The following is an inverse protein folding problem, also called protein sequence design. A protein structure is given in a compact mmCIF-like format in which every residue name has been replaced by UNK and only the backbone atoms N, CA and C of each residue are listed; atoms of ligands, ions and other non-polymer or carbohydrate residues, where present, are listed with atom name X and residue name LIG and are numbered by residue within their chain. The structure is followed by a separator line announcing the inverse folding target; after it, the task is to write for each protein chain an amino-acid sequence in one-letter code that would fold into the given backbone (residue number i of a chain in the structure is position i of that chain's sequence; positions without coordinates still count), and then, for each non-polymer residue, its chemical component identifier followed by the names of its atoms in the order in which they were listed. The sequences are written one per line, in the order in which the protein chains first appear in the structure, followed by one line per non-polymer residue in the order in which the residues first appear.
data_IF_613211388016
#
_entry.id   IF_613211388016
#
_cell.length_a   1.000
_cell.length_b   1.000
_cell.length_c   1.000
_cell.angle_alpha   90.00
_cell.angle_beta   90.00
_cell.angle_gamma   90.00
#
_symmetry.space_group_name_H-M   'P 1'
#
loop_
_entity.id
_entity.type
_entity.pdbx_description
1 polymer ?
#
# COMPACT_ATOMS: atom_id res chain seq x y z
N UNK A 1 17.36 -71.46 -45.56
CA UNK A 1 17.21 -71.92 -44.19
C UNK A 1 17.13 -70.51 -43.55
N UNK A 2 15.86 -70.43 -42.38
CA UNK A 2 15.27 -70.12 -41.63
C UNK A 2 15.83 -68.52 -41.41
N UNK A 3 14.57 -67.56 -42.04
CA UNK A 3 13.47 -67.18 -40.66
C UNK A 3 13.96 -65.98 -39.59
N UNK A 4 13.97 -65.24 -39.50
CA UNK A 4 13.56 -64.45 -38.34
C UNK A 4 13.72 -63.29 -38.70
N UNK A 5 12.90 -62.15 -39.34
CA UNK A 5 12.90 -60.91 -39.51
C UNK A 5 11.62 -60.44 -39.45
N UNK A 6 10.62 -60.21 -38.41
CA UNK A 6 9.81 -59.39 -38.24
C UNK A 6 9.18 -59.45 -37.01
N UNK A 7 9.26 -57.64 -36.55
CA UNK A 7 8.31 -56.93 -35.52
C UNK A 7 9.63 -56.17 -34.86
N UNK A 8 9.57 -55.15 -35.40
CA UNK A 8 10.26 -54.17 -34.41
C UNK A 8 9.35 -52.39 -35.38
N UNK A 9 8.02 -52.14 -35.28
CA UNK A 9 7.26 -50.85 -35.67
C UNK A 9 6.26 -50.95 -35.39
N UNK A 10 5.80 -50.49 -33.80
CA UNK A 10 4.91 -49.99 -32.88
C UNK A 10 5.52 -49.75 -31.83
N UNK A 11 6.04 -48.14 -31.74
CA UNK A 11 5.61 -47.43 -30.40
C UNK A 11 6.22 -45.65 -31.06
N UNK A 12 5.92 -45.08 -31.16
CA UNK A 12 5.71 -43.58 -31.33
C UNK A 12 4.59 -42.70 -31.73
N UNK A 13 3.78 -42.86 -30.74
CA UNK A 13 2.60 -42.27 -31.04
C UNK A 13 1.85 -42.13 -29.88
N UNK A 14 2.37 -40.83 -29.00
CA UNK A 14 1.84 -41.04 -27.33
C UNK A 14 2.34 -39.52 -26.69
N UNK A 15 2.96 -38.14 -27.49
CA UNK A 15 3.43 -37.21 -26.73
C UNK A 15 3.21 -35.85 -27.28
N UNK A 16 1.92 -35.37 -27.12
CA UNK A 16 1.58 -34.72 -27.86
C UNK A 16 -0.06 -34.35 -27.33
N UNK A 17 -0.26 -33.77 -26.07
CA UNK A 17 -2.14 -33.14 -25.74
C UNK A 17 -1.27 -32.78 -24.17
N UNK A 18 -0.86 -31.84 -24.12
CA UNK A 18 -0.29 -31.61 -22.42
C UNK A 18 -0.14 -29.93 -22.37
N UNK A 19 -0.54 -29.00 -23.54
CA UNK A 19 0.08 -27.79 -23.36
C UNK A 19 -0.75 -26.48 -23.34
N UNK A 20 -1.82 -26.85 -23.76
CA UNK A 20 -3.28 -26.14 -24.04
C UNK A 20 -3.98 -25.91 -23.16
N UNK A 21 -4.24 -26.29 -22.30
CA UNK A 21 -5.03 -26.07 -20.96
C UNK A 21 -4.32 -24.55 -20.40
N UNK A 22 -3.39 -24.12 -20.10
CA UNK A 22 -3.12 -22.85 -19.22
C UNK A 22 -3.09 -21.54 -20.27
N UNK A 23 -3.14 -21.87 -21.57
CA UNK A 23 -3.30 -20.50 -22.49
C UNK A 23 -5.01 -20.24 -22.04
N UNK A 24 -5.97 -21.09 -22.09
CA UNK A 24 -7.30 -20.91 -22.13
C UNK A 24 -7.77 -20.03 -21.02
N UNK A 25 -7.22 -19.82 -20.11
CA UNK A 25 -7.47 -18.75 -19.29
C UNK A 25 -7.09 -17.39 -18.86
N UNK A 26 -5.98 -17.54 -19.48
CA UNK A 26 -5.59 -16.25 -19.38
C UNK A 26 -6.21 -15.26 -20.84
N UNK A 27 -6.71 -16.11 -21.83
CA UNK A 27 -7.35 -15.90 -22.77
C UNK A 27 -8.63 -14.52 -22.52
N UNK A 28 -9.30 -15.73 -21.59
CA UNK A 28 -10.57 -15.61 -20.85
C UNK A 28 -10.93 -14.32 -19.90
N UNK A 29 -9.60 -13.87 -19.51
CA UNK A 29 -9.32 -12.76 -18.26
C UNK A 29 -9.09 -11.67 -19.39
N UNK A 30 -8.80 -11.76 -20.16
CA UNK A 30 -8.79 -10.59 -21.26
C UNK A 30 -10.08 -10.24 -22.23
N UNK A 31 -10.45 -11.13 -22.70
CA UNK A 31 -11.64 -11.54 -22.98
C UNK A 31 -12.58 -10.86 -21.81
N UNK A 32 -12.84 -11.11 -20.95
CA UNK A 32 -13.85 -10.36 -19.31
C UNK A 32 -13.69 -9.30 -19.34
N UNK A 33 -12.00 -8.79 -18.96
CA UNK A 33 -11.28 -7.41 -19.11
C UNK A 33 -12.14 -6.32 -20.54
N UNK A 34 -11.98 -6.63 -21.15
CA UNK A 34 -12.59 -5.84 -22.45
C UNK A 34 -13.93 -5.57 -22.50
N UNK A 35 -14.42 -6.92 -22.20
CA UNK A 35 -15.67 -6.52 -22.08
C UNK A 35 -16.86 -5.91 -21.11
N UNK A 36 -16.39 -5.99 -19.65
CA UNK A 36 -16.43 -5.28 -18.67
C UNK A 36 -15.97 -3.46 -18.96
N UNK A 37 -14.81 -3.65 -19.34
CA UNK A 37 -14.70 -2.30 -19.53
C UNK A 37 -15.19 -1.17 -20.99
N UNK A 38 -15.33 -1.64 -21.90
CA UNK A 38 -16.41 -1.34 -22.83
C UNK A 38 -17.37 -0.96 -22.13
N UNK A 39 -18.19 -1.69 -21.68
CA UNK A 39 -19.38 -1.20 -21.05
C UNK A 39 -19.42 -0.81 -20.11
N UNK A 40 -18.45 -0.48 -18.76
CA UNK A 40 -18.58 0.45 -17.99
C UNK A 40 -18.27 2.09 -18.55
N UNK A 41 -17.02 1.96 -19.28
CA UNK A 41 -16.93 3.74 -20.24
C UNK A 41 -18.18 3.76 -20.71
N UNK A 42 -19.12 2.81 -20.87
CA UNK A 42 -20.44 3.54 -22.14
C UNK A 42 -21.10 4.06 -20.92
N UNK A 43 -21.36 3.10 -20.08
CA UNK A 43 -22.86 3.54 -19.00
C UNK A 43 -22.44 3.98 -17.89
N UNK A 44 -20.94 4.13 -17.21
CA UNK A 44 -20.48 4.79 -16.43
C UNK A 44 -19.19 5.48 -16.21
N UNK A 45 -19.28 6.38 -16.88
CA UNK A 45 -18.23 6.98 -17.35
C UNK A 45 -17.35 8.14 -16.35
N UNK A 46 -17.70 7.91 -15.23
CA UNK A 46 -16.97 8.64 -14.16
C UNK A 46 -16.12 7.61 -13.21
N UNK A 47 -16.61 6.35 -13.52
CA UNK A 47 -15.51 5.33 -12.98
C UNK A 47 -14.25 5.31 -13.61
N UNK A 48 -13.47 5.01 -12.79
CA UNK A 48 -11.70 5.06 -13.25
C UNK A 48 -11.85 3.56 -14.35
N UNK A 49 -10.46 4.09 -15.22
CA UNK A 49 -10.69 2.82 -16.42
C UNK A 49 -10.17 1.45 -15.34
N UNK A 50 -10.77 0.34 -15.99
CA UNK A 50 -10.35 -0.96 -15.61
C UNK A 50 -8.99 -1.00 -16.22
N UNK A 51 -8.05 -1.33 -15.27
CA UNK A 51 -6.69 -1.41 -15.61
C UNK A 51 -6.36 -3.27 -15.43
N UNK A 52 -7.04 -4.15 -14.32
CA UNK A 52 -6.90 -5.38 -14.48
C UNK A 52 -7.91 -6.17 -14.17
N UNK A 53 -8.11 -7.32 -14.54
CA UNK A 53 -9.35 -8.54 -13.78
C UNK A 53 -8.49 -9.55 -13.26
N UNK A 54 -9.41 -10.38 -12.35
CA UNK A 54 -8.42 -11.52 -11.87
C UNK A 54 -9.57 -12.42 -11.39
N UNK A 55 -9.19 -13.66 -10.99
CA UNK A 55 -10.18 -14.70 -10.60
C UNK A 55 -9.84 -14.39 -9.33
N UNK A 56 -10.98 -14.57 -8.17
CA UNK A 56 -11.10 -14.05 -6.74
C UNK A 56 -10.61 -15.74 -6.51
N UNK A 57 -10.86 -16.68 -7.36
CA UNK A 57 -11.28 -17.86 -6.50
C UNK A 57 -12.68 -18.84 -6.35
N UNK A 58 -13.62 -17.79 -5.92
CA UNK A 58 -15.28 -17.88 -6.57
C UNK A 58 -15.55 -17.72 -7.88
N UNK A 59 -16.55 -18.97 -8.12
CA UNK A 59 -17.19 -18.75 -9.49
C UNK A 59 -17.79 -17.41 -9.82
N UNK A 60 -17.55 -17.26 -11.01
CA UNK A 60 -18.58 -16.78 -11.52
C UNK A 60 -17.95 -15.00 -10.78
N UNK A 61 -17.06 -14.51 -9.92
CA UNK A 61 -17.26 -13.80 -9.35
C UNK A 61 -15.42 -12.86 -9.44
N UNK A 62 -15.35 -11.83 -10.30
CA UNK A 62 -13.65 -11.08 -10.43
C UNK A 62 -13.50 -10.12 -9.85
N UNK A 63 -12.53 -9.96 -9.30
CA UNK A 63 -11.91 -8.88 -9.17
C UNK A 63 -11.27 -7.91 -10.31
N UNK A 64 -11.41 -6.67 -10.09
CA UNK A 64 -11.38 -5.41 -11.12
C UNK A 64 -10.61 -4.29 -10.43
N UNK A 65 -9.47 -4.42 -10.87
CA UNK A 65 -8.67 -3.03 -10.03
C UNK A 65 -9.30 -1.45 -11.21
N UNK A 66 -9.71 -1.19 -11.01
CA UNK A 66 -9.62 0.63 -11.59
C UNK A 66 -8.86 1.53 -11.09
N UNK A 67 -8.35 2.24 -11.98
CA UNK A 67 -7.54 2.79 -11.98
C UNK A 67 -6.21 2.20 -11.34
N UNK A 68 -5.55 2.82 -10.19
CA UNK A 68 -4.33 2.14 -9.42
C UNK A 68 -4.30 1.20 -8.41
N UNK A 69 -5.26 1.71 -7.56
CA UNK A 69 -5.27 0.46 -6.51
C UNK A 69 -7.16 0.54 -6.25
N UNK A 70 -7.81 0.87 -6.59
CA UNK A 70 -9.39 0.87 -6.16
C UNK A 70 -9.76 -0.51 -6.71
N UNK A 71 -9.96 -1.69 -5.92
CA UNK A 71 -10.60 -2.79 -5.86
C UNK A 71 -11.88 -2.79 -5.71
N UNK A 72 -12.80 -3.29 -6.72
CA UNK A 72 -14.18 -3.65 -6.85
C UNK A 72 -14.26 -5.16 -7.41
N UNK A 73 -15.21 -5.74 -7.11
CA UNK A 73 -15.95 -6.87 -7.57
C UNK A 73 -17.30 -6.94 -8.78
N UNK A 74 -17.20 -8.01 -10.01
CA UNK A 74 -18.05 -7.97 -10.61
C UNK A 74 -18.17 -9.37 -11.24
N UNK A 75 -19.29 -9.31 -11.90
CA UNK A 75 -19.32 -10.50 -13.03
C UNK A 75 -18.75 -11.00 -13.87
N UNK A 76 -18.46 -11.78 -14.62
CA UNK A 76 -17.68 -11.95 -16.09
C UNK A 76 -18.57 -11.09 -16.97
N UNK A 77 -20.19 -10.30 -17.51
CA UNK A 77 -20.43 -9.83 -18.26
C UNK A 77 -20.04 -8.36 -17.46
N UNK A 78 -20.24 -7.94 -16.55
CA UNK A 78 -20.06 -6.15 -15.53
C UNK A 78 -21.20 -5.76 -15.62
N UNK A 79 -22.17 -7.03 -15.42
CA UNK A 79 -23.53 -6.54 -15.05
C UNK A 79 -23.60 -5.99 -13.76
N UNK A 80 -22.98 -6.45 -12.80
CA UNK A 80 -23.07 -5.83 -11.54
C UNK A 80 -21.62 -5.62 -10.61
N UNK A 81 -21.35 -4.90 -10.19
CA UNK A 81 -20.58 -4.02 -9.25
C UNK A 81 -21.07 -4.52 -7.90
N UNK A 82 -19.92 -5.02 -7.02
CA UNK A 82 -20.34 -5.09 -6.12
C UNK A 82 -18.75 -4.34 -4.93
N UNK A 83 -18.77 -3.26 -3.80
CA UNK A 83 -17.93 -2.66 -3.45
C UNK A 83 -17.90 -3.41 -1.75
N UNK A 84 -16.84 -3.43 -1.52
CA UNK A 84 -16.96 -3.99 -0.31
C UNK A 84 -15.29 -5.08 -0.41
N UNK A 85 -15.23 -5.73 1.37
CA UNK A 85 -14.03 -6.46 1.02
C UNK A 85 -14.07 -7.89 1.37
N UNK A 86 -13.62 -8.60 0.33
CA UNK A 86 -13.63 -10.10 0.49
C UNK A 86 -12.75 -10.70 1.35
N UNK A 87 -13.90 -11.11 2.62
CA UNK A 87 -12.84 -11.82 3.61
C UNK A 87 -12.81 -13.46 3.20
N UNK A 88 -11.43 -14.28 3.67
CA UNK A 88 -11.34 -15.42 4.05
C UNK A 88 -11.32 -16.20 5.46
N UNK A 89 -12.99 -16.47 5.41
CA UNK A 89 -12.66 -16.66 6.95
C UNK A 89 -12.06 -18.23 7.62
N UNK A 90 -12.05 -18.85 6.66
CA UNK A 90 -11.00 -19.94 6.79
C UNK A 90 -9.25 -19.46 7.55
N UNK A 91 -8.96 -18.68 6.87
CA UNK A 91 -7.36 -18.28 7.17
C UNK A 91 -7.81 -16.63 7.72
N UNK A 92 -8.58 -16.35 7.97
CA UNK A 92 -8.83 -14.95 8.95
C UNK A 92 -8.28 -13.41 7.49
N UNK A 93 -8.23 -13.70 6.75
CA UNK A 93 -7.67 -13.07 5.64
C UNK A 93 -8.41 -11.82 5.08
N UNK A 94 -8.45 -10.60 4.85
CA UNK A 94 -8.96 -9.63 4.23
C UNK A 94 -8.41 -9.42 2.89
N UNK A 95 -8.78 -10.26 1.44
CA UNK A 95 -8.12 -10.68 0.53
C UNK A 95 -8.28 -9.20 -0.20
N UNK A 96 -9.09 -8.44 -0.21
CA UNK A 96 -9.24 -7.08 -0.65
C UNK A 96 -7.96 -5.62 -0.12
N UNK A 97 -7.78 -5.79 1.22
CA UNK A 97 -7.19 -4.83 1.95
C UNK A 97 -5.39 -5.41 1.57
N UNK A 98 -5.36 -6.85 1.45
CA UNK A 98 -4.27 -7.58 0.95
C UNK A 98 -3.46 -7.23 -0.31
N UNK A 99 -4.63 -6.93 -0.99
CA UNK A 99 -4.15 -6.46 -2.55
C UNK A 99 -4.04 -5.06 -2.87
N UNK A 100 -4.72 -4.76 -1.88
CA UNK A 100 -4.45 -3.08 -1.96
C UNK A 100 -2.80 -2.91 -1.23
N UNK A 101 -2.93 -3.21 -0.44
CA UNK A 101 -1.35 -2.95 0.04
C UNK A 101 -0.32 -3.30 -0.57
N UNK A 102 -0.45 -4.23 -1.66
CA UNK A 102 0.57 -5.26 -2.73
C UNK A 102 0.78 -4.05 -3.85
N UNK A 103 -0.74 -3.13 -4.03
CA UNK A 103 -0.90 -1.89 -5.03
C UNK A 103 -0.34 -1.02 -4.78
N UNK A 104 0.06 -0.75 -3.21
CA UNK A 104 0.02 0.36 -2.73
C UNK A 104 1.58 0.58 -2.15
N UNK A 105 2.28 -0.54 -1.61
CA UNK A 105 3.23 -1.09 -1.32
C UNK A 105 4.36 -0.05 -1.55
N UNK A 106 5.63 0.84 -1.15
CA UNK A 106 6.58 1.57 -1.22
C UNK A 106 7.64 1.15 -0.37
N UNK A 107 8.64 0.86 -1.34
CA UNK A 107 10.15 0.44 -0.86
C UNK A 107 10.88 0.93 0.09
N UNK A 108 10.49 0.59 1.33
CA UNK A 108 11.00 1.23 2.53
C UNK A 108 12.35 1.97 2.23
N UNK A 109 13.14 1.27 1.63
CA UNK A 109 14.57 1.54 1.57
C UNK A 109 14.59 2.85 1.07
N UNK A 110 13.88 2.71 -0.37
CA UNK A 110 13.41 3.99 -1.32
C UNK A 110 13.49 5.72 -0.41
N UNK A 111 13.10 5.86 0.92
CA UNK A 111 12.33 6.45 1.79
C UNK A 111 14.01 7.39 1.92
N UNK A 112 13.51 8.57 1.90
CA UNK A 112 13.99 10.17 2.13
C UNK A 112 14.18 10.35 3.75
N UNK A 113 15.32 9.01 4.42
CA UNK A 113 15.35 9.18 5.58
C UNK A 113 16.02 10.19 6.24
N UNK A 114 17.36 11.32 5.45
CA UNK A 114 18.01 12.39 5.77
C UNK A 114 16.83 13.45 6.07
N UNK A 115 15.68 13.69 5.49
CA UNK A 115 14.82 14.21 5.45
C UNK A 115 13.66 14.16 6.88
N UNK A 116 13.93 12.95 7.53
CA UNK A 116 12.97 12.63 8.19
C UNK A 116 13.12 13.18 9.93
N UNK A 117 12.15 14.04 10.91
CA UNK A 117 13.13 14.10 12.18
C UNK A 117 12.90 12.20 12.87
N UNK A 118 14.05 12.02 13.42
CA UNK A 118 13.92 10.56 13.72
C UNK A 118 13.97 10.62 15.09
N UNK A 119 12.73 9.51 16.31
CA UNK A 119 12.70 9.41 17.27
C UNK A 119 12.47 8.29 17.72
N UNK A 120 13.62 7.77 18.40
CA UNK A 120 14.37 6.58 18.62
C UNK A 120 13.40 5.90 20.44
N UNK A 121 12.65 4.78 20.54
CA UNK A 121 12.01 3.90 21.16
C UNK A 121 12.44 3.29 21.64
N UNK A 122 12.64 3.11 23.33
CA UNK A 122 13.33 1.16 23.54
C UNK A 122 14.91 1.28 23.04
N UNK A 123 14.56 -0.23 22.68
CA UNK A 123 15.75 -0.28 21.30
C UNK A 123 15.61 -0.20 19.99
N UNK A 124 14.81 0.07 19.78
CA UNK A 124 14.95 1.15 18.18
C UNK A 124 14.77 -0.23 16.94
N UNK A 125 14.96 -1.54 17.49
CA UNK A 125 14.85 -2.41 16.79
C UNK A 125 14.22 -2.43 15.67
N UNK A 126 12.62 -1.92 15.55
CA UNK A 126 11.54 -1.99 14.64
C UNK A 126 11.38 -0.65 14.07
N UNK A 127 11.05 -0.20 13.03
CA UNK A 127 11.05 0.84 11.75
C UNK A 127 9.39 1.24 11.77
N UNK A 128 9.24 2.37 11.51
CA UNK A 128 7.92 2.82 10.81
C UNK A 128 8.53 3.99 10.53
N UNK A 129 8.11 4.85 9.65
CA UNK A 129 7.63 6.00 8.54
C UNK A 129 6.10 6.51 8.88
N UNK A 130 6.59 7.39 8.97
CA UNK A 130 5.20 8.40 8.94
C UNK A 130 4.93 9.64 8.47
N UNK A 131 4.52 9.90 7.28
CA UNK A 131 4.26 11.32 7.15
C UNK A 131 2.74 11.57 7.71
N UNK A 132 3.21 13.07 7.78
CA UNK A 132 2.34 13.85 9.14
C UNK A 132 2.52 15.54 8.57
N UNK A 133 1.34 15.90 8.84
CA UNK A 133 0.90 17.27 8.80
C UNK A 133 0.80 17.84 10.35
N UNK A 134 2.00 18.61 10.78
CA UNK A 134 1.65 19.79 12.06
C UNK A 134 0.15 19.79 12.51
N UNK A 135 -0.60 20.40 11.28
CA UNK A 135 -2.57 20.63 11.82
C UNK A 135 -3.25 20.20 11.73
N UNK A 136 -2.88 18.20 11.18
CA UNK A 136 -3.51 17.41 10.97
C UNK A 136 -4.11 16.91 12.93
N UNK A 137 -5.66 16.81 13.04
CA UNK A 137 -5.96 16.68 13.73
C UNK A 137 -5.96 15.06 14.21
N UNK A 138 -6.30 13.94 13.17
CA UNK A 138 -5.85 12.87 12.90
C UNK A 138 -4.48 11.96 13.70
N UNK A 139 -2.91 13.28 13.18
CA UNK A 139 -1.94 13.43 13.43
C UNK A 139 -1.59 13.32 15.00
N UNK A 140 -2.13 14.32 15.95
CA UNK A 140 -2.00 14.54 16.90
C UNK A 140 -2.70 13.51 18.04
N UNK A 141 -4.17 13.03 17.52
CA UNK A 141 -4.02 11.73 17.92
C UNK A 141 -3.75 10.31 18.16
N UNK A 142 -3.03 10.03 16.60
CA UNK A 142 -2.05 9.45 16.17
C UNK A 142 -0.70 9.04 16.70
N UNK A 143 0.13 10.36 17.39
CA UNK A 143 1.07 10.39 17.96
C UNK A 143 0.89 9.80 19.58
N UNK A 144 -0.43 10.48 19.78
CA UNK A 144 -0.53 10.03 21.78
C UNK A 144 -0.84 8.26 21.58
N UNK A 145 -1.14 8.21 20.57
CA UNK A 145 -1.50 6.45 20.65
C UNK A 145 0.06 5.58 20.38
N UNK A 146 1.08 6.22 19.82
CA UNK A 146 2.17 6.10 18.96
C UNK A 146 2.96 6.26 20.15
N UNK A 147 2.89 6.66 21.34
CA UNK A 147 3.48 7.50 22.36
C UNK A 147 3.68 6.09 23.16
N UNK A 148 2.55 5.23 23.47
CA UNK A 148 2.97 3.61 24.00
C UNK A 148 3.28 2.36 23.53
N UNK A 149 4.07 3.20 21.81
CA UNK A 149 4.19 1.85 21.21
C UNK A 149 6.16 1.99 21.50
N UNK A 150 6.75 0.82 22.03
CA UNK A 150 8.08 0.81 22.93
C UNK A 150 8.77 -0.34 21.76
N UNK A 151 10.32 0.06 21.78
CA UNK A 151 11.31 -0.57 20.68
C UNK A 151 10.87 -0.12 19.15
N UNK A 152 10.86 1.19 19.04
CA UNK A 152 10.65 1.47 17.11
C UNK A 152 11.09 2.70 17.60
N UNK A 153 12.25 2.48 16.19
CA UNK A 153 12.39 4.02 15.48
C UNK A 153 11.03 4.33 14.31
N UNK A 154 11.09 5.38 14.92
CA UNK A 154 9.95 6.21 14.18
C UNK A 154 10.26 7.51 13.05
N UNK A 155 10.14 7.36 11.59
CA UNK A 155 10.77 8.25 10.83
C UNK A 155 10.05 9.12 10.94
N UNK A 156 9.87 10.58 10.97
CA UNK A 156 8.63 11.15 10.90
C UNK A 156 9.13 12.03 10.01
N UNK A 157 7.82 12.11 8.39
CA UNK A 157 8.16 13.07 7.44
C UNK A 157 7.07 13.94 7.57
N UNK A 158 7.60 15.60 7.59
CA UNK A 158 6.80 16.70 7.98
C UNK A 158 6.28 16.21 6.41
N UNK A 159 4.88 16.40 6.13
CA UNK A 159 4.19 16.51 5.28
C UNK A 159 2.72 17.47 5.16
N UNK A 160 3.02 18.73 5.33
CA UNK A 160 2.32 19.81 5.24
C UNK A 160 2.02 20.46 3.55
N UNK A 161 0.17 19.74 3.82
CA UNK A 161 -0.47 19.42 2.51
C UNK A 161 -2.08 20.66 2.89
N UNK A 162 -2.35 20.48 4.46
CA UNK A 162 -3.44 20.77 4.83
C UNK A 162 -3.18 22.73 4.73
N UNK A 163 -2.56 23.18 5.03
CA UNK A 163 -2.52 24.52 5.23
C UNK A 163 -1.76 25.52 5.04
N UNK A 164 -1.23 26.73 4.59
CA UNK A 164 0.19 27.60 4.81
C UNK A 164 0.39 28.04 6.12
N UNK A 165 -0.30 27.35 7.31
CA UNK A 165 0.19 27.57 8.23
C UNK A 165 0.65 26.24 8.45
N UNK A 166 0.52 24.96 8.33
CA UNK A 166 1.09 23.47 8.07
C UNK A 166 2.41 24.03 7.91
N UNK A 167 2.64 24.48 6.49
CA UNK A 167 4.26 25.01 5.96
C UNK A 167 4.81 25.34 6.89
N UNK A 168 4.53 27.04 7.77
CA UNK A 168 4.82 27.43 8.55
C UNK A 168 5.52 26.67 10.18
N UNK A 169 4.41 25.76 10.47
CA UNK A 169 4.89 25.10 11.36
C UNK A 169 5.73 23.83 11.30
N UNK A 170 5.84 23.06 10.26
CA UNK A 170 6.80 22.27 9.59
C UNK A 170 8.11 23.13 9.64
N UNK A 171 8.40 24.58 9.13
CA UNK A 171 9.63 25.18 9.01
C UNK A 171 9.98 25.20 10.25
N UNK A 172 9.21 26.00 10.78
CA UNK A 172 10.03 25.60 12.55
C UNK A 172 10.14 24.69 13.42
N UNK A 173 9.54 23.40 13.47
CA UNK A 173 9.90 22.51 14.22
C UNK A 173 11.05 22.04 12.90
N UNK A 174 10.92 21.97 11.89
CA UNK A 174 11.99 21.24 11.36
C UNK A 174 13.70 21.71 11.64
N UNK A 175 13.64 23.33 11.67
CA UNK A 175 14.92 24.39 11.87
C UNK A 175 14.93 24.57 13.31
N UNK A 176 14.07 24.03 14.25
CA UNK A 176 14.19 23.81 15.78
C UNK A 176 16.04 23.58 15.88
N UNK A 177 16.16 23.69 17.10
CA UNK A 177 17.94 23.00 17.55
C UNK A 177 17.60 21.88 18.06
N UNK A 178 16.19 21.09 18.09
CA UNK A 178 16.06 19.64 18.61
C UNK A 178 14.58 19.39 18.00
N UNK A 179 14.44 19.55 16.46
CA UNK A 179 13.08 18.99 15.77
C UNK A 179 12.38 17.83 16.39
N UNK A 180 13.14 16.84 16.89
CA UNK A 180 12.31 15.51 17.52
C UNK A 180 11.32 15.91 19.01
N UNK A 181 11.99 16.99 19.37
CA UNK A 181 11.35 17.48 20.80
C UNK A 181 10.12 18.34 20.49
N UNK A 182 10.87 19.60 19.51
CA UNK A 182 10.19 20.39 19.14
C UNK A 182 8.58 19.43 18.09
N UNK A 183 8.93 18.51 17.65
CA UNK A 183 7.69 17.82 17.28
C UNK A 183 6.37 17.03 18.75
N UNK A 184 7.29 16.72 19.35
CA UNK A 184 6.40 16.05 20.41
C UNK A 184 6.06 16.83 21.00
N UNK A 185 6.67 18.13 21.32
CA UNK A 185 6.04 19.63 22.50
C UNK A 185 4.70 19.74 21.50
N UNK A 186 4.86 20.16 20.06
CA UNK A 186 3.59 20.70 19.27
C UNK A 186 2.32 18.97 19.70
N UNK A 187 2.88 18.24 18.80
CA UNK A 187 1.85 16.74 18.86
C UNK A 187 1.45 16.36 20.00
N UNK A 188 2.07 16.52 21.22
CA UNK A 188 1.84 15.74 22.20
C UNK A 188 1.45 16.68 23.43
N UNK A 189 1.83 17.92 23.58
CA UNK A 189 1.46 18.80 24.10
C UNK A 189 0.87 20.25 24.10
N UNK A 190 0.37 20.64 22.42
CA UNK A 190 0.22 21.29 21.91
C UNK A 190 1.00 22.96 22.18
N UNK A 191 2.15 22.97 22.73
CA UNK A 191 3.24 23.87 22.78
C UNK A 191 3.38 23.97 21.33
N UNK A 192 3.77 25.10 20.74
CA UNK A 192 4.09 26.24 19.37
C UNK A 192 5.25 26.58 19.45
N UNK A 193 5.81 25.94 18.38
CA UNK A 193 7.24 25.21 18.00
C UNK A 193 7.29 27.27 17.60
N UNK A 194 8.47 27.51 18.13
CA UNK A 194 9.19 29.13 18.17
C UNK A 194 9.53 29.05 16.73
N UNK A 195 9.91 30.33 16.29
CA UNK A 195 9.86 31.21 15.12
C UNK A 195 11.87 30.54 14.54
N UNK A 196 11.74 29.50 13.56
CA UNK A 196 13.17 29.24 13.11
C UNK A 196 13.49 29.24 11.79
N UNK A 197 14.97 29.38 11.24
CA UNK A 197 14.94 29.24 9.76
C UNK A 197 16.08 28.66 9.35
N UNK A 198 15.98 28.07 8.55
CA UNK A 198 16.90 26.93 8.16
C UNK A 198 17.09 26.30 6.68
N UNK A 199 17.69 25.71 6.01
CA UNK A 199 17.26 25.10 4.75
C UNK A 199 15.81 24.29 5.00
N UNK A 200 15.07 24.43 3.88
CA UNK A 200 13.73 23.63 3.84
C UNK A 200 13.69 22.70 3.01
N UNK A 201 14.31 23.04 2.36
CA UNK A 201 14.50 21.44 0.70
C UNK A 201 14.26 20.41 1.26
N UNK A 202 14.26 19.76 2.60
CA UNK A 202 13.94 18.56 2.99
C UNK A 202 12.10 18.54 3.34
N UNK A 203 11.57 19.33 3.21
CA UNK A 203 9.84 19.82 3.41
C UNK A 203 9.20 19.35 2.29
N UNK A 204 10.11 20.10 1.13
CA UNK A 204 9.82 19.64 -0.08
C UNK A 204 10.03 18.71 -0.91
N UNK A 205 11.32 17.95 -0.89
CA UNK A 205 11.79 16.90 -1.50
C UNK A 205 10.37 15.75 -0.10
N UNK A 206 9.73 16.11 1.06
CA UNK A 206 8.76 15.23 1.08
C UNK A 206 7.41 14.96 1.02
N UNK A 207 7.21 16.54 0.54
CA UNK A 207 6.00 16.88 -0.88
C UNK A 207 6.08 15.70 -1.75
N UNK A 208 7.30 16.18 -2.42
CA UNK A 208 7.38 15.62 -3.80
C UNK A 208 7.51 13.90 -3.42
N UNK A 209 7.89 13.54 -2.70
CA UNK A 209 7.98 12.04 -2.39
C UNK A 209 6.42 11.60 -2.41
N UNK A 210 5.82 12.30 -1.16
CA UNK A 210 4.66 11.94 -0.89
C UNK A 210 3.19 11.60 -1.92
N UNK A 211 3.74 12.98 -3.26
CA UNK A 211 2.88 13.05 -4.38
C UNK A 211 3.48 11.93 -5.10
N UNK A 212 4.43 11.45 -5.44
CA UNK A 212 5.20 10.48 -6.35
C UNK A 212 4.11 8.78 -6.29
N UNK A 213 4.25 8.84 -4.69
CA UNK A 213 3.51 7.57 -4.41
C UNK A 213 2.04 7.71 -3.86
N UNK A 214 1.55 8.97 -3.86
CA UNK A 214 -0.14 9.20 -3.80
C UNK A 214 -0.19 8.73 -2.77
N UNK A 215 0.72 9.61 -1.50
CA UNK A 215 0.07 9.96 -0.39
C UNK A 215 -1.11 10.86 -0.18
N UNK A 216 -2.24 10.85 -0.18
CA UNK A 216 -3.21 11.41 -0.30
C UNK A 216 -3.96 12.19 0.97
N UNK A 217 -3.30 11.81 2.41
CA UNK A 217 -3.70 12.40 3.53
C UNK A 217 -2.71 11.62 4.29
N UNK A 218 -3.20 12.46 5.97
CA UNK A 218 -2.58 12.55 7.04
C UNK A 218 -2.43 12.20 7.98
N UNK A 219 -2.70 10.92 9.00
CA UNK A 219 -1.00 10.14 9.06
C UNK A 219 -1.47 9.13 7.60
N UNK A 220 -0.31 9.49 7.14
CA UNK A 220 -0.01 7.38 6.47
C UNK A 220 1.12 7.18 6.83
N UNK A 221 1.23 5.73 7.23
CA UNK A 221 1.97 4.65 7.88
C UNK A 221 2.96 4.12 6.74
N UNK A 222 4.11 3.54 6.84
CA UNK A 222 4.30 2.89 5.89
C UNK A 222 5.43 2.15 6.63
N UNK A 223 5.27 1.00 6.73
CA UNK A 223 6.08 -0.30 7.40
C UNK A 223 7.71 -0.85 6.82
N UNK A 224 8.45 -1.28 7.69
CA UNK A 224 9.97 -2.07 6.81
C UNK A 224 9.71 -2.77 6.12
N UNK A 225 8.50 -3.64 5.79
CA UNK A 225 8.18 -4.34 4.61
C UNK A 225 7.51 -4.11 3.41
N UNK A 226 7.30 -2.32 3.33
CA UNK A 226 6.62 -1.65 2.26
C UNK A 226 5.33 -1.47 2.36
N UNK A 227 4.40 -2.28 3.06
CA UNK A 227 3.18 -2.20 3.55
C UNK A 227 2.84 -0.69 4.08
N UNK A 228 1.43 -0.27 3.64
CA UNK A 228 1.33 1.45 3.94
C UNK A 228 -0.42 0.89 4.47
N UNK A 229 -0.67 1.97 5.61
CA UNK A 229 -1.93 2.20 6.17
C UNK A 229 -2.13 3.63 6.01
N UNK A 230 -3.24 4.35 5.61
CA UNK A 230 -3.59 5.39 5.48
C UNK A 230 -4.21 5.90 6.45
N UNK A 231 -4.19 6.76 6.95
CA UNK A 231 -5.10 7.28 8.21
C UNK A 231 -5.02 6.87 9.45
N UNK A 232 -5.32 7.10 10.96
CA UNK A 232 -4.52 6.86 12.27
C UNK A 232 -5.21 5.44 12.82
N UNK A 233 -4.47 4.65 13.31
CA UNK A 233 -4.67 3.42 13.87
C UNK A 233 -4.41 2.91 15.48
N UNK A 234 -5.37 2.23 15.84
CA UNK A 234 -4.71 2.18 17.26
C UNK A 234 -3.23 1.30 17.64
N UNK A 235 -2.77 1.69 18.90
CA UNK A 235 -1.63 0.89 19.08
C UNK A 235 -1.59 -0.60 18.88
N UNK A 236 -2.72 -1.65 19.05
CA UNK A 236 -2.39 -2.99 18.43
C UNK A 236 -2.28 -3.28 17.52
N UNK A 237 -2.95 -2.53 16.75
CA UNK A 237 -2.99 -2.84 15.04
C UNK A 237 -1.31 -2.27 14.83
N UNK A 238 -0.86 -1.05 15.29
CA UNK A 238 0.13 -0.64 14.97
C UNK A 238 1.79 -2.31 15.42
N UNK A 239 1.35 -2.57 16.88
CA UNK A 239 2.25 -3.52 17.16
C UNK A 239 1.89 -5.07 16.27
N UNK A 240 0.73 -5.21 16.08
CA UNK A 240 0.75 -6.04 14.89
C UNK A 240 1.77 -6.30 13.78
N UNK A 241 1.48 -5.01 13.23
CA UNK A 241 1.85 -4.50 11.72
C UNK A 241 3.71 -4.66 11.69
N UNK A 242 3.57 -3.85 13.09
CA UNK A 242 5.52 -4.03 13.53
C UNK A 242 6.13 -5.35 13.46
N UNK A 243 4.91 -6.41 13.73
CA UNK A 243 6.09 -7.35 14.29
C UNK A 243 5.82 -8.46 12.95
N UNK A 244 4.68 -8.32 12.13
CA UNK A 244 4.82 -8.59 10.80
C UNK A 244 6.10 -8.22 9.85
N UNK A 245 6.32 -7.11 9.65
CA UNK A 245 7.57 -6.37 9.37
C UNK A 245 8.55 -6.70 9.34
N UNK A 246 9.05 -6.74 10.79
CA UNK A 246 10.22 -7.29 11.47
C UNK A 246 11.12 -8.76 10.89
N UNK A 247 9.72 -9.72 10.61
CA UNK A 247 9.83 -11.04 10.95
C UNK A 247 10.41 -11.49 9.22
N UNK A 248 11.02 -10.17 8.48
CA UNK A 248 10.93 -10.12 6.39
C UNK A 248 12.29 -9.53 6.58
#
# INVERSE_FOLDING_TARGET
MNKIWRSVLAAMMGIGILCSATMAWAEDLEAIKKAISQKWTQNMPALPPVQEVRATGISGLYEIRLGESEIVYADAKGDYILQGNLLDLQNRRDLTQERIDQLTAVDFKALPFKDAIVIKRGDGSRQLAVFEDPNCGYCHKFEQQLATVDNVTVYVFLYPILSPDSHAKSRNIWCAANPAQAWQDWMLRQKAPSNAACDTAPLVRNVAFGEKYRITGTPTLIFADGSRIPGAVDPATIEQRLAVAHAQ
#
